data_IF_697077298974
#
_entry.id   IF_697077298974
#
_cell.length_a   1.000
_cell.length_b   1.000
_cell.length_c   1.000
_cell.angle_alpha   90.00
_cell.angle_beta   90.00
_cell.angle_gamma   90.00
#
_symmetry.space_group_name_H-M   'P 1'
#
loop_
_entity.id
_entity.type
_entity.pdbx_description
1 polymer ?
#
# COMPACT_ATOMS: atom_id res chain seq x y z
N UNK A 1 8.57 -22.99 -23.26
CA UNK A 1 8.13 -21.84 -23.23
C UNK A 1 7.90 -21.11 -21.24
N UNK A 2 8.83 -20.55 -21.01
CA UNK A 2 8.42 -20.25 -19.20
C UNK A 2 7.10 -19.50 -19.14
N UNK A 3 6.57 -19.89 -17.84
CA UNK A 3 4.86 -19.33 -17.23
C UNK A 3 5.14 -17.75 -17.40
N UNK A 4 4.69 -17.35 -17.73
CA UNK A 4 4.48 -16.17 -17.76
C UNK A 4 4.34 -15.16 -16.25
N UNK A 5 5.01 -13.95 -15.81
CA UNK A 5 4.36 -13.35 -14.45
C UNK A 5 3.76 -13.02 -14.36
N UNK A 6 3.08 -12.75 -13.16
CA UNK A 6 1.86 -11.90 -12.50
C UNK A 6 2.45 -10.41 -13.59
N UNK A 7 3.53 -9.91 -13.06
CA UNK A 7 3.83 -8.45 -13.64
C UNK A 7 3.48 -8.46 -15.16
N UNK A 8 4.14 -9.27 -15.88
CA UNK A 8 4.36 -9.62 -17.34
C UNK A 8 2.75 -9.53 -17.96
N UNK A 9 1.96 -10.41 -17.04
CA UNK A 9 0.47 -10.77 -17.57
C UNK A 9 -0.64 -8.87 -16.88
N UNK A 10 -0.15 -8.82 -16.19
CA UNK A 10 -0.79 -7.19 -16.01
C UNK A 10 -0.81 -6.02 -16.72
N UNK A 11 1.10 -6.09 -17.13
CA UNK A 11 1.57 -5.36 -18.02
C UNK A 11 1.08 -5.37 -19.84
N UNK A 12 0.52 -6.89 -20.02
CA UNK A 12 0.45 -7.14 -21.42
C UNK A 12 -1.57 -6.68 -21.24
N UNK A 13 -2.05 -7.11 -20.23
CA UNK A 13 -3.36 -6.49 -20.19
C UNK A 13 -3.60 -5.00 -20.35
N UNK A 14 -2.58 -4.34 -18.96
CA UNK A 14 -2.41 -2.79 -19.67
C UNK A 14 -2.12 -2.24 -20.74
N UNK A 15 -1.55 -2.56 -21.95
CA UNK A 15 -0.88 -2.27 -22.81
C UNK A 15 -1.32 -2.35 -24.34
N UNK A 16 -2.51 -3.71 -23.64
CA UNK A 16 -3.87 -3.46 -24.59
C UNK A 16 -5.05 -2.36 -24.57
N UNK A 17 -5.10 -1.80 -23.12
CA UNK A 17 -6.16 -1.20 -23.25
C UNK A 17 -5.37 0.43 -23.74
N UNK A 18 -3.97 0.78 -23.61
CA UNK A 18 -3.15 1.91 -24.00
C UNK A 18 -3.31 1.94 -25.52
N UNK A 19 -3.04 0.55 -26.02
CA UNK A 19 -3.01 0.77 -27.34
C UNK A 19 -4.68 0.91 -28.13
N UNK A 20 -5.48 0.55 -27.64
CA UNK A 20 -7.24 0.94 -28.29
C UNK A 20 -7.53 2.22 -26.84
N UNK A 21 -6.66 2.70 -26.44
CA UNK A 21 -7.72 4.13 -25.69
C UNK A 21 -8.64 4.68 -26.34
N UNK A 22 -8.78 5.00 -27.39
CA UNK A 22 -9.48 5.78 -28.72
C UNK A 22 -10.74 4.85 -29.35
N UNK A 23 -10.45 4.01 -29.17
CA UNK A 23 -11.45 2.50 -29.89
C UNK A 23 -11.79 1.83 -28.53
N UNK A 24 -13.23 1.65 -28.10
CA UNK A 24 -13.64 1.38 -26.90
C UNK A 24 -14.20 -0.48 -27.28
N UNK A 25 -14.52 -0.22 -28.60
CA UNK A 25 -15.45 -1.69 -29.28
C UNK A 25 -14.01 -2.54 -29.36
N UNK A 26 -13.05 -2.33 -30.20
CA UNK A 26 -11.91 -3.10 -29.99
C UNK A 26 -10.43 -3.40 -28.84
N UNK A 27 -10.67 -1.80 -27.95
CA UNK A 27 -10.61 -2.13 -26.54
C UNK A 27 -11.04 -3.18 -25.74
N UNK A 28 -12.77 -3.12 -25.66
CA UNK A 28 -13.46 -4.08 -25.36
C UNK A 28 -13.15 -5.60 -25.86
N UNK A 29 -12.73 -5.48 -27.33
CA UNK A 29 -12.88 -7.12 -27.74
C UNK A 29 -11.34 -7.56 -27.57
N UNK A 30 -10.49 -6.84 -27.33
CA UNK A 30 -9.25 -7.04 -26.95
C UNK A 30 -8.39 -7.23 -25.86
N UNK A 31 -9.41 -6.96 -24.62
CA UNK A 31 -9.12 -7.22 -23.30
C UNK A 31 -9.38 -8.61 -22.64
N UNK A 32 -8.42 -9.13 -21.73
CA UNK A 32 -8.70 -10.06 -21.37
C UNK A 32 -8.10 -9.85 -19.61
N UNK A 33 -8.67 -9.93 -18.88
CA UNK A 33 -8.41 -10.18 -17.05
C UNK A 33 -7.33 -10.97 -17.01
N UNK A 34 -6.28 -10.22 -16.79
CA UNK A 34 -4.96 -11.24 -16.00
C UNK A 34 -5.93 -12.09 -14.86
N UNK A 35 -5.11 -13.42 -14.61
CA UNK A 35 -5.06 -14.27 -13.68
C UNK A 35 -4.67 -15.24 -13.14
N UNK A 36 -3.71 -14.41 -13.10
CA UNK A 36 -2.19 -14.67 -11.93
C UNK A 36 -2.89 -15.92 -10.62
N UNK A 37 -2.28 -16.85 -10.37
CA UNK A 37 -2.61 -17.50 -9.21
C UNK A 37 -2.24 -16.60 -7.42
N UNK A 38 -1.45 -16.05 -7.96
CA UNK A 38 -0.97 -15.11 -6.95
C UNK A 38 -0.41 -13.67 -7.25
N UNK A 39 -1.25 -12.49 -6.74
CA UNK A 39 -0.88 -11.59 -6.71
C UNK A 39 -0.63 -10.74 -5.88
N UNK A 40 0.51 -9.81 -5.66
CA UNK A 40 0.38 -8.98 -4.85
C UNK A 40 0.71 -7.40 -5.37
N UNK A 41 -0.15 -6.14 -5.69
CA UNK A 41 0.16 -5.35 -6.22
C UNK A 41 1.29 -4.54 -6.11
N UNK A 42 1.26 -4.63 -4.64
CA UNK A 42 2.72 -3.88 -4.13
C UNK A 42 3.82 -3.95 -4.30
N UNK A 43 4.08 -6.06 -4.66
CA UNK A 43 5.47 -6.40 -4.55
C UNK A 43 5.28 -6.89 -6.57
N UNK A 44 4.15 -7.28 -7.24
CA UNK A 44 4.07 -7.80 -8.47
C UNK A 44 4.18 -6.59 -9.60
N UNK A 45 3.59 -5.24 -9.07
CA UNK A 45 3.27 -4.62 -9.89
C UNK A 45 4.31 -3.50 -9.65
N UNK A 46 3.54 -2.76 -8.48
CA UNK A 46 4.21 -1.34 -7.65
C UNK A 46 5.97 -1.47 -7.85
N UNK A 47 6.43 -2.41 -6.78
CA UNK A 47 7.81 -2.09 -6.96
C UNK A 47 8.61 -2.61 -7.99
N UNK A 48 8.36 -3.65 -9.17
CA UNK A 48 8.81 -3.83 -10.07
C UNK A 48 8.86 -2.28 -11.45
N UNK A 49 7.83 -1.62 -11.25
CA UNK A 49 7.98 -0.20 -11.92
C UNK A 49 8.67 0.62 -11.50
N UNK A 50 9.02 0.98 -9.97
CA UNK A 50 9.31 1.61 -8.95
C UNK A 50 10.81 2.03 -8.75
N UNK A 51 11.14 0.65 -9.52
CA UNK A 51 12.73 -0.04 -8.99
C UNK A 51 13.72 0.92 -9.45
N UNK A 52 14.48 2.16 -9.50
CA UNK A 52 15.27 2.86 -10.37
C UNK A 52 14.46 4.10 -10.88
N UNK A 53 13.42 3.94 -10.45
CA UNK A 53 12.62 5.06 -11.28
C UNK A 53 12.47 6.24 -10.55
N UNK A 54 12.89 7.38 -11.40
CA UNK A 54 13.43 8.44 -10.53
C UNK A 54 12.37 9.64 -10.89
N UNK A 55 11.06 8.83 -11.86
CA UNK A 55 10.14 10.12 -11.92
C UNK A 55 9.27 9.93 -10.77
N UNK A 56 8.13 11.70 -10.96
CA UNK A 56 7.66 11.60 -8.99
C UNK A 56 6.41 10.90 -9.33
N UNK A 57 6.46 10.24 -8.05
CA UNK A 57 4.81 9.51 -8.08
C UNK A 57 4.65 10.00 -7.03
N UNK A 58 4.87 10.72 -5.74
CA UNK A 58 4.21 11.64 -4.79
C UNK A 58 4.30 13.05 -4.55
N UNK A 59 3.45 13.89 -4.69
CA UNK A 59 3.61 15.44 -4.66
C UNK A 59 2.73 15.82 -3.54
N UNK A 60 3.05 16.16 -2.68
CA UNK A 60 2.58 16.83 -1.67
C UNK A 60 2.10 18.09 -1.17
N UNK A 61 1.48 19.11 -1.25
CA UNK A 61 1.43 20.66 -1.12
C UNK A 61 0.88 21.14 -0.15
N UNK A 62 1.02 21.40 0.77
CA UNK A 62 0.63 22.20 2.06
C UNK A 62 -0.37 23.24 2.14
N UNK A 63 -0.70 23.81 2.76
CA UNK A 63 -1.50 25.14 2.90
C UNK A 63 -0.77 25.83 2.89
N UNK A 64 0.25 26.19 3.90
CA UNK A 64 1.65 27.09 3.70
C UNK A 64 2.22 26.95 2.60
N UNK A 65 2.04 26.37 1.53
CA UNK A 65 2.98 26.10 0.35
C UNK A 65 4.40 25.55 0.88
N UNK A 66 4.49 24.56 1.23
CA UNK A 66 5.53 23.77 1.75
C UNK A 66 5.30 22.64 1.05
N UNK A 67 6.05 22.11 -0.24
CA UNK A 67 5.90 20.75 -1.13
C UNK A 67 7.34 19.97 0.15
N UNK A 68 6.41 18.46 -0.44
CA UNK A 68 7.51 17.21 -0.47
C UNK A 68 7.10 16.81 -1.87
N UNK A 69 8.21 16.01 -2.13
CA UNK A 69 8.41 15.39 -3.75
C UNK A 69 8.97 13.94 -3.63
N UNK A 70 8.44 13.29 -3.85
CA UNK A 70 9.10 11.74 -4.14
C UNK A 70 8.74 10.98 -5.12
N UNK A 71 9.92 10.44 -5.49
CA UNK A 71 10.05 9.61 -6.68
C UNK A 71 9.36 7.84 -6.38
N UNK A 72 9.11 7.21 -7.68
CA UNK A 72 8.77 5.93 -7.56
C UNK A 72 9.62 5.01 -6.80
N UNK A 73 10.46 5.21 -6.63
CA UNK A 73 12.36 4.51 -6.05
C UNK A 73 11.93 4.79 -4.81
N UNK A 74 12.10 6.42 -4.27
CA UNK A 74 11.93 6.48 -3.04
C UNK A 74 10.73 5.97 -2.23
N UNK A 75 9.28 6.51 -2.72
CA UNK A 75 8.29 5.38 -2.95
C UNK A 75 8.96 3.76 -2.15
N UNK A 76 8.90 2.95 -2.93
CA UNK A 76 9.56 1.64 -2.93
C UNK A 76 10.17 1.65 -1.91
N UNK A 77 11.56 1.98 -1.97
CA UNK A 77 12.51 2.02 -0.60
C UNK A 77 11.88 2.33 0.95
N UNK A 78 11.28 3.49 0.59
CA UNK A 78 10.52 3.86 2.16
C UNK A 78 9.62 2.73 2.69
N UNK A 79 8.51 2.40 1.77
CA UNK A 79 7.56 1.54 2.16
C UNK A 79 7.90 0.22 2.85
N UNK A 80 9.19 -0.31 1.81
CA UNK A 80 9.66 -1.05 2.09
C UNK A 80 10.59 -1.28 3.58
N UNK A 81 11.57 0.19 4.09
CA UNK A 81 11.41 0.42 5.60
C UNK A 81 10.31 -0.08 6.59
N UNK A 82 9.38 0.39 6.31
CA UNK A 82 7.79 0.58 7.19
C UNK A 82 7.15 -0.70 6.82
N UNK A 83 7.46 -1.35 5.84
CA UNK A 83 7.25 -2.82 5.97
C UNK A 83 7.79 -3.78 6.50
N UNK A 84 9.28 -3.66 6.85
CA UNK A 84 10.06 -4.54 7.73
C UNK A 84 9.47 -4.20 9.41
N UNK A 85 9.86 -2.83 9.50
CA UNK A 85 8.98 -2.19 10.89
C UNK A 85 7.85 -3.01 11.24
N UNK A 86 7.29 -2.69 10.57
CA UNK A 86 6.07 -3.24 11.16
C UNK A 86 5.97 -4.42 11.33
N UNK A 87 6.46 -5.46 10.25
CA UNK A 87 7.07 -6.81 10.75
C UNK A 87 7.73 -7.26 11.55
N UNK A 88 8.84 -6.24 12.60
CA UNK A 88 9.34 -6.58 13.85
C UNK A 88 8.02 -6.11 14.99
N UNK A 89 6.83 -5.44 14.29
CA UNK A 89 5.82 -5.18 15.55
C UNK A 89 5.32 -6.17 15.63
N UNK A 90 4.99 -7.14 14.98
CA UNK A 90 4.69 -8.77 14.15
C UNK A 90 3.41 -8.62 13.51
N UNK A 91 3.24 -7.19 12.58
CA UNK A 91 2.56 -7.37 11.68
C UNK A 91 2.41 -8.27 10.76
N UNK A 92 1.52 -9.47 9.86
CA UNK A 92 1.48 -10.19 9.25
C UNK A 92 0.18 -10.26 8.60
N UNK A 93 0.25 -11.78 7.36
CA UNK A 93 -1.06 -12.05 6.69
C UNK A 93 -2.08 -11.70 7.10
N UNK A 94 -3.20 -10.92 6.94
CA UNK A 94 -4.37 -11.03 7.20
C UNK A 94 -4.52 -10.10 8.55
N UNK A 95 -3.53 -9.86 9.32
CA UNK A 95 -3.78 -8.87 10.35
C UNK A 95 -4.76 -7.50 9.63
N UNK A 96 -5.12 -7.19 10.78
CA UNK A 96 -6.12 -5.89 10.36
C UNK A 96 -5.32 -4.81 11.21
N UNK A 97 -5.07 -3.38 10.27
CA UNK A 97 -4.35 -2.14 10.86
C UNK A 97 -5.22 -1.14 10.30
N UNK A 98 -5.87 -0.80 11.56
CA UNK A 98 -6.05 0.55 11.58
C UNK A 98 -5.08 1.89 11.34
N UNK A 99 -5.54 2.50 9.96
CA UNK A 99 -4.31 3.52 9.61
C UNK A 99 -5.36 4.92 9.69
N UNK A 100 -4.39 5.63 10.33
CA UNK A 100 -5.32 7.06 10.73
C UNK A 100 -4.15 7.97 10.86
N UNK A 101 -3.55 8.40 9.24
CA UNK A 101 -2.86 9.26 9.00
C UNK A 101 -3.53 10.34 8.39
N UNK A 102 -3.27 11.98 8.34
CA UNK A 102 -3.46 12.60 7.60
C UNK A 102 -3.27 12.63 6.24
N UNK A 103 -3.35 13.68 4.87
CA UNK A 103 -2.49 13.58 3.63
C UNK A 103 -1.61 13.86 3.66
N UNK A 104 -0.50 12.67 4.42
CA UNK A 104 0.88 12.93 4.20
C UNK A 104 1.87 12.13 3.96
N UNK A 105 3.20 11.70 3.27
CA UNK A 105 4.03 11.11 2.84
C UNK A 105 3.48 9.28 3.61
N UNK A 106 3.38 9.68 4.71
CA UNK A 106 3.66 8.69 5.50
C UNK A 106 2.34 7.38 5.56
N UNK A 107 1.33 7.98 5.44
CA UNK A 107 -0.09 7.21 4.55
C UNK A 107 0.45 6.68 3.45
N UNK A 108 0.86 7.17 2.61
CA UNK A 108 1.43 6.45 1.32
C UNK A 108 2.26 5.31 1.49
N UNK A 109 3.47 5.35 2.28
CA UNK A 109 4.03 4.60 2.55
C UNK A 109 3.43 3.49 3.01
N UNK A 110 2.77 3.72 4.52
CA UNK A 110 2.38 2.42 5.34
C UNK A 110 1.15 2.10 4.48
N UNK A 111 0.51 2.49 3.24
CA UNK A 111 -0.54 1.78 2.52
C UNK A 111 0.18 0.34 1.90
N UNK A 112 1.29 1.21 1.27
CA UNK A 112 2.20 -0.05 0.52
C UNK A 112 2.99 -0.84 1.07
N UNK A 113 3.27 -0.82 2.23
CA UNK A 113 4.33 -1.58 2.82
C UNK A 113 2.96 -2.91 3.77
N UNK A 114 1.61 -2.12 4.05
CA UNK A 114 0.77 -3.18 4.46
C UNK A 114 0.33 -3.88 3.39
N UNK A 115 0.48 -3.51 1.97
CA UNK A 115 -0.16 -4.16 0.62
C UNK A 115 0.93 -5.48 1.08
N UNK A 116 1.88 -4.95 1.07
CA UNK A 116 3.50 -6.17 1.07
C UNK A 116 3.38 -7.10 1.78
N UNK A 117 2.92 -6.55 3.14
CA UNK A 117 2.81 -7.61 4.10
C UNK A 117 1.44 -8.43 4.02
N UNK A 118 0.11 -8.08 2.93
CA UNK A 118 -1.14 -9.20 3.16
C UNK A 118 -1.39 -8.54 3.77
N UNK A 119 -1.34 -7.65 4.95
CA UNK A 119 -2.54 -7.08 6.00
C UNK A 119 -3.03 -6.53 5.57
N UNK A 120 -4.50 -6.27 6.33
CA UNK A 120 -5.44 -5.25 5.55
C UNK A 120 -6.06 -4.09 6.40
N UNK A 121 -5.72 -3.19 5.36
CA UNK A 121 -5.91 -1.44 5.76
C UNK A 121 -7.42 -1.33 6.20
N UNK A 122 -7.69 -1.13 7.40
CA UNK A 122 -8.55 0.31 7.73
C UNK A 122 -8.69 1.42 7.94
N UNK A 123 -8.91 1.95 6.59
CA UNK A 123 -8.56 3.35 6.51
C UNK A 123 -9.43 4.41 7.73
N UNK A 124 -8.99 4.75 7.91
CA UNK A 124 -9.51 6.03 9.43
C UNK A 124 -9.12 7.75 8.96
N UNK A 125 -10.12 8.14 9.43
CA UNK A 125 -9.96 10.03 9.24
C UNK A 125 -9.73 10.28 11.12
N UNK A 126 -8.93 11.34 10.72
CA UNK A 126 -8.38 12.04 11.89
C UNK A 126 -9.66 12.32 12.71
N UNK A 127 -10.69 12.55 12.29
CA UNK A 127 -11.70 13.15 12.06
C UNK A 127 -12.47 12.54 13.24
N UNK A 128 -12.59 11.37 13.39
CA UNK A 128 -13.08 10.43 13.97
C UNK A 128 -13.25 10.56 15.31
N UNK A 129 -14.48 11.16 16.46
CA UNK A 129 -14.98 10.43 17.46
C UNK A 129 -14.60 9.43 17.91
N UNK A 130 -14.30 9.14 19.30
CA UNK A 130 -13.98 8.44 20.05
C UNK A 130 -15.04 7.31 20.06
N UNK A 131 -16.45 7.59 19.97
CA UNK A 131 -17.00 6.80 19.71
C UNK A 131 -17.10 6.02 18.50
N UNK A 132 -16.78 6.47 17.66
CA UNK A 132 -16.77 5.85 16.02
C UNK A 132 -15.43 5.10 16.28
N UNK A 133 -13.81 5.29 16.94
CA UNK A 133 -12.39 4.56 16.75
C UNK A 133 -13.55 3.78 17.71
N UNK A 134 -14.14 3.84 18.85
CA UNK A 134 -13.90 2.03 19.79
C UNK A 134 -14.76 1.13 19.30
N UNK A 135 -16.31 2.09 18.09
CA UNK A 135 -16.51 0.90 17.48
C UNK A 135 -15.77 0.09 16.39
N UNK A 136 -15.05 0.83 16.03
CA UNK A 136 -14.23 0.40 15.04
C UNK A 136 -13.27 -0.61 15.30
N UNK A 137 -12.93 -0.29 16.64
CA UNK A 137 -11.52 -1.03 16.81
C UNK A 137 -12.49 -2.30 17.68
N UNK A 138 -13.69 -2.35 17.61
CA UNK A 138 -14.65 -3.48 18.21
C UNK A 138 -14.25 -4.39 16.97
N UNK A 139 -15.02 -4.16 16.45
CA UNK A 139 -15.26 -4.56 15.19
C UNK A 139 -14.19 -5.50 13.93
N UNK A 140 -12.92 -4.29 14.37
CA UNK A 140 -11.77 -4.60 13.35
C UNK A 140 -10.84 -5.43 14.05
N UNK A 141 -11.38 -5.77 15.31
CA UNK A 141 -9.86 -6.40 16.61
C UNK A 141 -8.36 -6.51 15.63
N UNK A 142 -8.20 -5.06 15.41
CA UNK A 142 -7.13 -5.12 14.96
C UNK A 142 -5.35 -5.69 15.48
N UNK A 143 -4.72 -6.19 14.68
CA UNK A 143 -3.34 -6.79 15.46
C UNK A 143 -2.38 -5.56 15.94
N UNK A 144 -2.40 -4.60 15.62
CA UNK A 144 -1.21 -3.43 15.96
C UNK A 144 -1.91 -2.79 17.47
N UNK A 145 -3.45 -2.81 18.01
CA UNK A 145 -4.15 -3.17 19.39
C UNK A 145 -3.45 -3.88 20.07
N UNK A 146 -2.96 -5.15 19.91
CA UNK A 146 -2.67 -5.77 20.91
C UNK A 146 -1.47 -5.62 21.10
N UNK A 147 -0.42 -5.48 20.37
CA UNK A 147 1.09 -5.34 20.36
C UNK A 147 1.24 -3.88 20.82
N UNK A 148 0.71 -2.76 21.35
CA UNK A 148 0.92 -1.69 21.69
C UNK A 148 1.25 -1.52 23.37
N UNK A 149 0.30 -2.80 23.53
CA UNK A 149 0.25 -3.45 25.09
C UNK A 149 1.66 -4.27 25.71
N UNK A 150 2.28 -4.54 24.86
CA UNK A 150 4.02 -4.51 24.92
C UNK A 150 4.82 -4.26 24.96
N UNK A 151 4.55 -2.51 26.05
CA UNK A 151 5.90 -1.63 26.55
C UNK A 151 6.41 -2.71 27.44
N UNK A 152 7.95 -3.37 27.28
CA UNK A 152 8.28 -3.92 28.42
C UNK A 152 8.39 -2.51 29.66
N UNK A 153 7.92 -2.80 30.85
CA UNK A 153 8.27 -2.13 32.09
C UNK A 153 9.29 -1.69 32.13
N UNK A 154 9.49 -0.48 32.12
CA UNK A 154 10.94 0.29 32.52
C UNK A 154 11.70 -0.25 33.91
N UNK A 155 12.20 -1.24 34.01
CA UNK A 155 13.06 -1.15 35.15
C UNK A 155 13.71 0.20 35.83
N UNK A 156 13.27 0.75 36.85
CA UNK A 156 13.98 1.84 37.63
C UNK A 156 14.30 1.16 38.46
N UNK A 157 15.88 1.03 38.65
CA UNK A 157 16.55 1.19 39.67
C UNK A 157 17.42 2.13 39.62
#
# INVERSE_FOLDING_TARGET
MRPSTPTEEFRAARDTLLRHRTDYDAARAAFEWPRPERFNWALDWFDPIAEGNDRLALHIVEENGTERRLTFDQMRTRSNRVANWLRGCGVGPGDRVILMLGNQAELWETLLALMKLRAVVIPATPQLGPHDLTDRVRRARPAMWSSARRTPASSRR
#
